data_IF_887121126663
#
_entry.id   IF_887121126663
#
_cell.length_a   1.000
_cell.length_b   1.000
_cell.length_c   1.000
_cell.angle_alpha   90.00
_cell.angle_beta   90.00
_cell.angle_gamma   90.00
#
_symmetry.space_group_name_H-M   'P 1'
#
loop_
_entity.id
_entity.type
_entity.pdbx_description
1 polymer ?
#
# COMPACT_ATOMS: atom_id res chain seq x y z
N UNK A 1 1.54 7.87 26.37
CA UNK A 1 1.80 6.30 25.51
C UNK A 1 2.52 6.91 24.02
N UNK A 2 3.78 6.45 24.38
CA UNK A 2 4.79 6.71 22.70
C UNK A 2 4.36 5.27 22.31
N UNK A 3 3.61 5.70 21.68
CA UNK A 3 2.85 4.57 20.43
C UNK A 3 4.49 4.48 19.16
N UNK A 4 5.33 3.64 19.63
CA UNK A 4 6.36 4.03 18.43
C UNK A 4 6.03 3.98 16.92
N UNK A 5 6.45 4.87 16.51
CA UNK A 5 6.33 4.99 15.16
C UNK A 5 6.24 3.18 14.18
N UNK A 6 5.17 3.19 13.88
CA UNK A 6 4.99 2.26 12.71
C UNK A 6 5.90 1.91 11.57
N UNK A 7 6.78 2.62 11.48
CA UNK A 7 7.27 3.24 9.89
C UNK A 7 6.70 4.22 8.49
N UNK A 8 6.99 3.98 7.98
CA UNK A 8 6.45 4.66 6.59
C UNK A 8 5.69 3.87 5.56
N UNK A 9 4.24 3.98 5.42
CA UNK A 9 3.60 3.63 4.47
C UNK A 9 3.40 4.56 3.51
N UNK A 10 3.72 3.68 2.33
CA UNK A 10 3.55 4.31 0.96
C UNK A 10 2.19 4.04 0.00
N UNK A 11 1.01 5.03 0.09
CA UNK A 11 0.13 4.44 -0.28
C UNK A 11 -0.57 5.36 -1.62
N UNK A 12 -0.94 4.31 -2.48
CA UNK A 12 -0.57 5.01 -4.14
C UNK A 12 -2.03 4.27 -4.82
N UNK A 13 -2.36 5.74 -5.27
CA UNK A 13 -3.96 5.58 -5.83
C UNK A 13 -3.61 5.65 -7.59
N UNK A 14 -4.58 4.77 -8.06
CA UNK A 14 -4.73 4.60 -9.46
C UNK A 14 -6.19 5.46 -9.76
N UNK A 15 -6.39 5.85 -11.08
CA UNK A 15 -7.64 6.44 -11.38
C UNK A 15 -9.07 5.16 -11.65
N UNK A 16 -9.82 4.99 -10.33
CA UNK A 16 -10.23 4.37 -10.69
C UNK A 16 -11.72 5.16 -9.61
N UNK A 17 -12.94 4.44 -9.85
CA UNK A 17 -13.71 4.94 -8.77
C UNK A 17 -13.78 4.92 -7.22
N UNK A 18 -13.72 5.61 -6.58
CA UNK A 18 -13.61 5.55 -5.02
C UNK A 18 -12.38 5.95 -4.79
N UNK A 19 -11.11 6.41 -5.25
CA UNK A 19 -9.98 7.16 -5.32
C UNK A 19 -10.60 8.73 -4.44
N UNK A 20 -11.40 9.11 -4.43
CA UNK A 20 -11.60 10.20 -3.84
C UNK A 20 -11.81 10.28 -2.49
N UNK A 21 -12.29 8.86 -2.22
CA UNK A 21 -12.26 8.77 -0.51
C UNK A 21 -10.79 7.92 -0.51
N UNK A 22 -9.45 8.19 -0.98
CA UNK A 22 -7.96 7.22 -0.51
C UNK A 22 -8.16 8.30 0.94
N UNK A 23 -8.49 9.45 1.60
CA UNK A 23 -7.79 10.11 2.45
C UNK A 23 -8.69 9.44 3.93
N UNK A 24 -10.05 9.44 3.95
CA UNK A 24 -10.78 9.03 4.98
C UNK A 24 -10.98 7.51 4.75
N UNK A 25 -10.85 6.91 4.18
CA UNK A 25 -10.69 5.26 3.75
C UNK A 25 -9.42 4.80 4.15
N UNK A 26 -8.45 5.35 3.97
CA UNK A 26 -6.96 4.41 3.41
C UNK A 26 -5.89 5.47 4.72
N UNK A 27 -5.96 6.84 4.09
CA UNK A 27 -4.68 8.08 4.85
C UNK A 27 -5.19 7.84 6.19
N UNK A 28 -6.36 8.60 6.59
CA UNK A 28 -6.33 8.45 8.17
C UNK A 28 -6.78 7.40 9.15
N UNK A 29 -6.97 6.50 8.48
CA UNK A 29 -7.12 5.08 9.36
C UNK A 29 -5.43 4.58 9.68
N UNK A 30 -4.60 4.72 8.43
CA UNK A 30 -3.63 4.53 8.16
C UNK A 30 -2.59 5.45 9.74
N UNK A 31 -2.59 6.72 9.42
CA UNK A 31 -1.80 7.46 10.63
C UNK A 31 -2.82 7.41 11.97
N UNK A 32 -4.09 6.95 12.06
CA UNK A 32 -4.67 6.52 13.15
C UNK A 32 -3.48 5.58 14.07
N UNK A 33 -3.21 4.76 12.69
CA UNK A 33 -2.75 2.96 13.69
C UNK A 33 -1.42 3.54 13.91
N UNK A 34 -0.60 5.15 13.94
CA UNK A 34 0.74 5.52 13.90
C UNK A 34 2.12 4.97 12.41
N UNK A 35 1.15 5.12 11.42
CA UNK A 35 1.98 4.99 10.28
C UNK A 35 2.47 6.47 9.83
N UNK A 36 3.65 6.73 9.80
CA UNK A 36 3.64 8.25 8.13
C UNK A 36 3.27 7.99 7.10
N UNK A 37 2.17 8.58 6.82
CA UNK A 37 1.78 8.11 5.25
C UNK A 37 2.55 8.93 4.34
N UNK A 38 3.31 8.32 2.77
CA UNK A 38 3.44 9.33 1.98
C UNK A 38 2.35 8.91 0.72
N UNK A 39 1.83 9.87 -0.38
CA UNK A 39 1.02 9.93 -0.97
C UNK A 39 1.83 9.92 -2.41
N UNK A 40 1.00 8.94 -3.25
CA UNK A 40 1.50 8.65 -4.51
C UNK A 40 0.41 8.74 -5.37
N UNK A 41 0.22 9.00 -6.69
CA UNK A 41 -1.21 8.96 -7.57
C UNK A 41 -0.80 8.67 -9.03
N UNK A 42 -1.23 7.97 -9.55
CA UNK A 42 -1.24 8.02 -11.15
C UNK A 42 -1.61 9.58 -11.60
N UNK A 43 -1.33 10.16 -12.86
CA UNK A 43 -1.02 11.32 -13.08
C UNK A 43 -2.69 11.44 -13.08
N UNK A 44 -3.84 10.54 -13.59
CA UNK A 44 -4.98 11.13 -13.61
C UNK A 44 -5.74 11.12 -12.54
N UNK A 45 -5.54 10.19 -11.84
CA UNK A 45 -5.74 10.22 -10.04
C UNK A 45 -5.33 11.54 -9.39
N UNK A 46 -4.26 12.20 -9.61
CA UNK A 46 -3.67 13.05 -8.78
C UNK A 46 -4.65 14.84 -10.07
N UNK A 47 -4.90 14.42 -11.41
CA UNK A 47 -5.79 15.18 -11.93
C UNK A 47 -7.11 15.26 -11.41
N UNK A 48 -7.60 14.19 -10.96
CA UNK A 48 -9.14 14.20 -10.09
C UNK A 48 -8.84 14.92 -9.02
N UNK A 49 -8.05 14.06 -7.81
CA UNK A 49 -7.62 14.71 -6.31
C UNK A 49 -7.94 16.16 -6.74
N UNK A 50 -7.12 16.72 -7.19
CA UNK A 50 -6.68 17.99 -7.50
C UNK A 50 -7.87 18.98 -7.41
N UNK A 51 -8.98 18.63 -9.01
CA UNK A 51 -10.22 19.32 -9.04
C UNK A 51 -11.23 19.58 -7.99
N UNK A 52 -10.79 18.85 -7.01
CA UNK A 52 -12.19 18.45 -5.76
C UNK A 52 -11.70 19.09 -4.68
N UNK A 53 -10.03 19.27 -4.83
CA UNK A 53 -9.38 19.76 -3.25
C UNK A 53 -8.73 18.75 -2.32
N UNK A 54 -9.14 17.19 -2.79
CA UNK A 54 -8.19 16.35 -1.89
C UNK A 54 -6.64 16.48 -1.52
N UNK A 55 -6.18 16.77 -3.16
CA UNK A 55 -4.75 16.89 -2.91
C UNK A 55 -4.21 17.78 -1.67
N UNK A 56 -4.37 18.86 -1.52
CA UNK A 56 -4.15 20.10 -0.49
C UNK A 56 -4.95 19.69 1.06
N UNK A 57 -6.04 18.45 0.97
CA UNK A 57 -6.22 18.14 1.89
C UNK A 57 -4.86 17.12 2.59
N UNK A 58 -5.02 15.79 1.45
CA UNK A 58 -3.79 15.06 1.76
C UNK A 58 -2.59 15.65 2.28
N UNK A 59 -2.07 16.86 1.26
CA UNK A 59 -1.16 17.35 2.08
C UNK A 59 -0.78 17.83 2.89
N UNK A 60 -1.78 18.71 3.99
CA UNK A 60 -2.36 19.50 5.31
C UNK A 60 -2.34 18.01 6.25
N UNK A 61 -2.52 17.00 5.38
CA UNK A 61 -2.76 16.06 7.06
C UNK A 61 -1.63 15.39 6.53
N UNK A 62 -1.14 15.00 5.79
CA UNK A 62 0.29 14.18 6.27
C UNK A 62 1.35 14.88 6.41
N UNK A 63 1.89 15.99 5.72
CA UNK A 63 2.66 17.19 5.60
C UNK A 63 3.81 16.43 5.65
N UNK A 64 3.24 16.06 4.25
CA UNK A 64 4.20 15.47 2.99
C UNK A 64 3.43 16.13 1.91
N UNK A 65 4.26 16.37 0.61
CA UNK A 65 3.61 16.73 -0.77
C UNK A 65 3.00 15.37 -1.28
N UNK A 66 2.00 15.54 -2.22
CA UNK A 66 1.19 14.40 -2.89
C UNK A 66 1.75 14.59 -4.40
N UNK A 67 2.13 13.17 -4.91
CA UNK A 67 3.49 13.32 -6.45
C UNK A 67 2.06 12.88 -7.00
N UNK A 68 1.93 13.29 -7.62
CA UNK A 68 1.66 12.72 -9.19
C UNK A 68 2.30 12.86 -10.82
N UNK A 69 3.65 13.63 -10.21
CA UNK A 69 4.99 13.82 -11.49
C UNK A 69 6.08 13.50 -10.88
N UNK A 70 6.78 12.58 -11.62
CA UNK A 70 8.47 12.42 -11.16
C UNK A 70 8.68 13.70 -10.92
N UNK A 71 10.23 13.43 -10.27
CA UNK A 71 10.68 14.75 -9.98
C UNK A 71 11.82 14.86 -10.30
N UNK A 72 12.26 16.31 -10.64
CA UNK A 72 13.81 16.48 -11.70
C UNK A 72 14.88 15.10 -10.72
N UNK A 73 16.04 14.82 -11.15
CA UNK A 73 16.79 14.34 -11.23
C UNK A 73 17.78 15.11 -9.68
N UNK A 74 18.20 16.25 -9.97
CA UNK A 74 18.82 17.12 -8.72
C UNK A 74 17.94 17.68 -7.72
N UNK A 75 16.31 17.45 -7.84
CA UNK A 75 15.41 18.08 -6.65
C UNK A 75 15.52 16.87 -5.94
N UNK A 76 15.24 17.28 -4.17
CA UNK A 76 15.43 16.51 -3.14
C UNK A 76 14.24 15.30 -3.33
N UNK A 77 14.55 14.19 -2.97
CA UNK A 77 13.62 12.94 -2.72
C UNK A 77 12.13 13.24 -1.68
N UNK A 78 11.39 13.57 -2.51
CA UNK A 78 10.27 14.00 -1.13
C UNK A 78 9.39 13.71 -0.86
N UNK A 79 9.30 12.24 -0.43
CA UNK A 79 8.95 11.21 0.66
C UNK A 79 10.17 10.23 1.33
N UNK A 80 10.25 10.12 2.46
CA UNK A 80 10.99 9.39 3.30
C UNK A 80 10.68 8.03 2.53
N UNK A 81 11.56 7.00 3.20
CA UNK A 81 11.69 5.52 2.39
C UNK A 81 10.77 4.44 2.68
N UNK A 82 10.03 4.33 2.14
CA UNK A 82 8.58 3.23 2.72
C UNK A 82 9.14 2.00 2.89
N UNK A 83 8.62 1.55 4.33
CA UNK A 83 8.63 0.41 4.94
C UNK A 83 7.53 -0.68 4.46
N UNK A 84 6.74 -0.46 3.72
CA UNK A 84 5.14 -0.98 3.25
C UNK A 84 4.63 0.05 2.23
N UNK A 85 4.09 -1.17 1.21
CA UNK A 85 3.04 -0.05 -0.28
C UNK A 85 1.75 -0.75 0.49
N UNK A 86 0.87 0.40 0.10
CA UNK A 86 -0.54 0.03 -0.14
C UNK A 86 -1.30 0.43 -1.36
N UNK A 87 -1.25 -0.05 -2.34
CA UNK A 87 -1.86 0.02 -3.62
C UNK A 87 -3.44 -0.15 -3.64
N UNK A 88 -4.47 1.25 -3.23
CA UNK A 88 -5.42 1.47 -3.47
C UNK A 88 -6.19 2.28 -3.87
N UNK A 89 -7.18 2.62 -4.89
CA UNK A 89 -7.82 1.33 -5.73
C UNK A 89 -6.64 1.51 -6.50
N UNK A 90 -6.15 0.04 -7.03
CA UNK A 90 -5.51 -0.18 -8.40
C UNK A 90 -6.03 -0.22 -9.60
N UNK A 91 -6.18 0.53 -10.80
CA UNK A 91 -7.02 0.30 -12.10
C UNK A 91 -6.65 -0.99 -12.54
N UNK A 92 -7.61 -1.58 -13.88
CA UNK A 92 -7.40 -2.90 -14.49
C UNK A 92 -5.81 -2.77 -15.36
N UNK A 93 -5.64 -0.98 -15.89
CA UNK A 93 -4.49 -0.73 -16.88
C UNK A 93 -2.94 -0.88 -15.66
N UNK A 94 -3.74 -0.55 -14.22
CA UNK A 94 -2.41 -0.26 -13.51
C UNK A 94 -1.71 -1.95 -12.83
N UNK A 95 -2.85 -2.76 -12.73
CA UNK A 95 -2.36 -4.22 -12.91
C UNK A 95 -1.60 -4.68 -13.87
N UNK A 96 -2.00 -4.42 -14.74
CA UNK A 96 -1.69 -5.20 -15.97
C UNK A 96 0.09 -4.58 -16.43
N UNK A 97 0.12 -3.28 -16.39
CA UNK A 97 1.08 -2.73 -16.47
C UNK A 97 2.26 -3.26 -15.41
N UNK A 98 2.08 -2.91 -13.89
CA UNK A 98 2.36 -3.47 -12.94
C UNK A 98 3.28 -5.06 -12.94
N UNK A 99 1.88 -5.58 -13.48
CA UNK A 99 2.43 -7.01 -13.95
C UNK A 99 3.71 -7.30 -14.68
N UNK A 100 3.70 -6.76 -15.77
CA UNK A 100 4.55 -7.01 -17.25
C UNK A 100 5.62 -6.24 -17.05
N UNK A 101 5.81 -4.87 -15.79
CA UNK A 101 7.32 -4.28 -15.37
C UNK A 101 6.97 -3.23 -16.58
N UNK A 102 5.91 -2.30 -16.74
CA UNK A 102 5.67 -0.98 -17.31
C UNK A 102 5.54 -0.18 -16.52
N UNK A 103 6.72 1.08 -16.38
CA UNK A 103 7.03 1.94 -15.66
C UNK A 103 6.46 3.51 -15.90
N UNK A 104 5.65 3.63 -16.75
CA UNK A 104 5.56 5.01 -17.35
C UNK A 104 4.86 6.16 -16.75
N UNK A 105 4.95 5.95 -14.90
CA UNK A 105 4.53 6.98 -14.27
C UNK A 105 5.07 6.88 -12.80
N UNK A 106 5.56 7.58 -11.97
CA UNK A 106 5.97 7.66 -10.90
C UNK A 106 5.40 7.25 -9.89
N UNK A 107 3.92 6.34 -9.92
CA UNK A 107 3.45 4.98 -9.35
C UNK A 107 3.80 3.81 -9.62
N UNK A 108 3.63 3.50 -10.93
CA UNK A 108 4.05 2.65 -11.26
C UNK A 108 5.58 1.97 -10.76
N UNK A 109 6.40 3.32 -11.30
CA UNK A 109 7.52 3.25 -10.99
C UNK A 109 8.77 2.50 -9.51
N UNK A 110 7.74 3.32 -8.74
CA UNK A 110 8.71 2.79 -7.32
C UNK A 110 7.60 1.61 -6.74
N UNK A 111 6.45 1.21 -6.79
CA UNK A 111 5.81 0.06 -6.94
C UNK A 111 6.73 -0.78 -7.75
N UNK A 112 7.03 -0.89 -8.60
CA UNK A 112 7.81 -1.98 -9.67
C UNK A 112 9.04 -1.93 -8.76
N UNK A 113 9.70 -1.23 -8.70
CA UNK A 113 10.82 -1.42 -7.53
C UNK A 113 10.72 -2.04 -6.19
N UNK A 114 9.51 -1.68 -5.56
CA UNK A 114 9.43 -2.67 -4.47
C UNK A 114 9.07 -3.79 -4.86
N UNK A 115 8.46 -4.37 -5.40
CA UNK A 115 8.59 -5.96 -6.01
C UNK A 115 9.98 -6.43 -6.07
N UNK A 116 10.75 -6.09 -6.32
CA UNK A 116 11.97 -6.33 -6.43
C UNK A 116 12.77 -5.89 -5.19
N UNK A 117 12.33 -5.51 -4.24
CA UNK A 117 13.12 -4.62 -2.81
C UNK A 117 12.62 -5.82 -1.51
N UNK A 118 13.95 -6.41 -1.06
CA UNK A 118 14.19 -7.71 -0.08
C UNK A 118 13.11 -7.11 1.21
N UNK A 119 12.86 -7.56 1.35
CA UNK A 119 11.62 -6.60 3.13
C UNK A 119 10.58 -5.49 3.03
N UNK A 120 9.97 -5.47 1.81
CA UNK A 120 9.10 -4.22 1.51
C UNK A 120 7.95 -4.85 1.13
N UNK A 121 7.27 -5.45 1.56
CA UNK A 121 5.61 -5.81 1.40
C UNK A 121 4.64 -5.06 0.70
N UNK A 122 4.11 -5.48 -0.61
CA UNK A 122 2.98 -4.86 -0.99
C UNK A 122 1.63 -5.58 -1.37
N UNK A 123 0.65 -4.22 -0.59
CA UNK A 123 -0.90 -5.26 -0.67
C UNK A 123 -1.09 -4.00 -1.36
N UNK A 124 -1.89 -4.77 -2.83
CA UNK A 124 -2.68 -4.30 -3.42
C UNK A 124 -4.00 -4.68 -3.74
N UNK A 125 -4.92 -3.90 -3.75
CA UNK A 125 -6.51 -3.79 -4.09
C UNK A 125 -7.11 -3.33 -5.25
N UNK A 126 -7.11 -4.32 -6.56
CA UNK A 126 -7.78 -4.52 -7.74
C UNK A 126 -9.00 -3.84 -7.76
N UNK A 127 -9.46 -2.45 -8.13
CA UNK A 127 -10.78 -1.69 -8.42
C UNK A 127 -11.32 -1.90 -9.93
N UNK A 128 -12.18 -3.31 -10.10
CA UNK A 128 -11.99 -3.77 -11.30
C UNK A 128 -13.80 -3.90 -11.27
N UNK A 129 -14.21 -4.49 -12.55
CA UNK A 129 -15.58 -4.81 -12.63
C UNK A 129 -15.55 -6.07 -13.47
N UNK A 130 -16.90 -6.81 -13.75
CA UNK A 130 -16.62 -8.47 -13.87
C UNK A 130 -16.08 -8.40 -15.61
N UNK A 131 -16.30 -7.25 -16.37
CA UNK A 131 -15.49 -7.08 -17.78
C UNK A 131 -14.15 -7.73 -17.40
N UNK A 132 -13.31 -6.31 -16.81
CA UNK A 132 -12.40 -6.20 -16.41
C UNK A 132 -11.94 -7.79 -16.28
N UNK A 133 -12.34 -8.47 -15.05
CA UNK A 133 -11.91 -9.51 -14.36
C UNK A 133 -11.62 -10.83 -15.63
N UNK A 134 -12.95 -10.70 -16.66
CA UNK A 134 -13.13 -11.38 -17.60
C UNK A 134 -11.35 -11.63 -19.04
N UNK A 135 -10.79 -10.34 -18.71
CA UNK A 135 -9.93 -10.18 -19.53
C UNK A 135 -8.92 -11.05 -19.83
N UNK A 136 -8.76 -12.22 -21.01
CA UNK A 136 -7.98 -13.57 -20.94
C UNK A 136 -6.51 -13.66 -20.58
N UNK A 137 -6.14 -12.20 -20.18
CA UNK A 137 -5.10 -11.91 -19.48
C UNK A 137 -5.08 -11.51 -17.99
N UNK A 138 -5.95 -11.78 -17.37
CA UNK A 138 -6.60 -10.60 -16.15
C UNK A 138 -5.58 -11.75 -14.70
N UNK A 139 -6.27 -13.06 -14.99
CA UNK A 139 -5.50 -14.14 -14.23
C UNK A 139 -4.21 -14.22 -14.71
N UNK A 140 -3.44 -14.31 -15.45
CA UNK A 140 -2.04 -13.99 -16.02
C UNK A 140 -1.24 -13.14 -15.37
N UNK A 141 -1.87 -11.65 -15.61
CA UNK A 141 -1.27 -10.09 -14.58
C UNK A 141 -1.24 -10.64 -12.68
N UNK A 142 -2.29 -11.35 -12.37
CA UNK A 142 -2.59 -11.63 -11.04
C UNK A 142 -1.66 -12.53 -10.55
N UNK A 143 -1.49 -13.98 -11.10
CA UNK A 143 -0.45 -14.43 -11.07
C UNK A 143 0.96 -14.16 -11.01
N UNK A 144 1.24 -13.08 -12.26
CA UNK A 144 2.68 -12.60 -12.14
C UNK A 144 3.17 -11.91 -10.76
N UNK A 145 1.90 -10.94 -10.41
CA UNK A 145 1.94 -10.06 -8.80
C UNK A 145 2.55 -11.07 -8.11
N UNK A 146 1.07 -12.80 -7.66
CA UNK A 146 1.23 -13.15 -6.83
C UNK A 146 2.89 -14.19 -6.79
N UNK A 147 3.71 -14.09 -7.86
CA UNK A 147 4.73 -14.52 -7.90
C UNK A 147 5.87 -13.56 -7.61
N UNK A 148 5.65 -12.40 -7.29
CA UNK A 148 6.24 -11.37 -6.90
C UNK A 148 6.27 -10.92 -5.25
N UNK A 149 5.17 -12.05 -4.84
CA UNK A 149 4.77 -11.91 -3.33
C UNK A 149 4.01 -10.72 -3.16
N UNK A 150 3.32 -10.08 -3.96
CA UNK A 150 1.88 -9.15 -3.81
C UNK A 150 0.77 -9.67 -2.91
N UNK A 151 0.83 -9.05 -2.05
CA UNK A 151 -0.62 -9.40 -1.29
C UNK A 151 -1.92 -9.24 -1.91
N UNK A 152 -2.58 -9.89 -2.98
CA UNK A 152 -3.54 -9.02 -3.90
C UNK A 152 -4.79 -9.33 -2.71
N UNK A 153 -5.91 -8.30 -2.45
CA UNK A 153 -7.09 -7.76 -1.86
C UNK A 153 -8.02 -7.84 -2.80
N UNK A 154 -8.72 -9.65 -2.70
CA UNK A 154 -9.75 -10.12 -3.87
C UNK A 154 -10.61 -10.74 -2.82
N UNK A 155 -11.78 -11.56 -4.01
CA UNK A 155 -12.43 -12.42 -3.39
C UNK A 155 -13.95 -11.76 -3.17
N UNK A 156 -15.11 -12.99 -3.28
CA UNK A 156 -16.34 -12.03 -3.57
C UNK A 156 -16.56 -11.76 -1.94
N UNK A 157 -15.63 -12.04 -0.84
CA UNK A 157 -16.37 -11.79 1.15
C UNK A 157 -15.33 -10.15 0.73
N UNK A 158 -14.41 -9.88 0.43
CA UNK A 158 -13.73 -8.84 0.31
C UNK A 158 -14.64 -7.85 -0.91
N UNK A 159 -14.99 -8.14 -1.78
CA UNK A 159 -15.30 -6.97 -3.08
C UNK A 159 -16.08 -7.79 -4.44
N UNK A 160 -17.44 -7.94 -4.68
CA UNK A 160 -18.31 -8.53 -5.18
C UNK A 160 -18.05 -7.80 -6.41
N UNK A 161 -17.78 -8.79 -7.99
CA UNK A 161 -17.53 -7.88 -8.96
C UNK A 161 -19.22 -8.00 -9.68
N UNK A 162 -19.42 -6.75 -10.09
CA UNK A 162 -20.64 -6.27 -10.82
C UNK A 162 -20.28 -6.12 -12.63
N UNK A 163 -21.24 -6.43 -13.44
CA UNK A 163 -21.20 -5.79 -14.63
C UNK A 163 -21.34 -4.70 -14.47
N UNK A 164 -19.93 -3.91 -15.80
CA UNK A 164 -20.24 -2.67 -16.32
C UNK A 164 -21.87 -2.23 -16.19
N UNK A 165 -21.50 -0.82 -15.24
CA UNK A 165 -22.85 -0.17 -15.42
C UNK A 165 -23.85 -1.09 -14.04
N UNK A 166 -23.67 -1.56 -13.81
CA UNK A 166 -24.45 -2.72 -12.34
C UNK A 166 -23.88 -2.90 -10.89
N UNK A 167 -24.49 -2.33 -9.99
CA UNK A 167 -23.91 -2.49 -8.72
C UNK A 167 -24.76 -1.48 -8.32
N UNK A 168 -24.64 -1.19 -6.99
CA UNK A 168 -24.72 0.27 -6.10
C UNK A 168 -23.65 1.15 -6.68
N UNK A 169 -24.92 2.79 -6.70
CA UNK A 169 -24.03 3.61 -7.13
C UNK A 169 -22.69 4.22 -5.90
N UNK A 170 -23.46 4.11 -4.81
CA UNK A 170 -22.21 4.49 -4.04
C UNK A 170 -21.84 3.34 -3.06
N UNK A 171 -20.29 2.57 -3.24
CA UNK A 171 -19.93 1.51 -2.36
C UNK A 171 -18.53 1.49 -2.17
N UNK A 172 -18.45 1.73 -0.49
CA UNK A 172 -17.05 1.76 -0.12
C UNK A 172 -16.42 0.55 -0.11
N UNK A 173 -15.07 1.25 -0.57
CA UNK A 173 -14.22 0.04 -0.94
C UNK A 173 -13.72 -0.47 0.29
N UNK A 174 -12.84 -1.84 0.37
CA UNK A 174 -12.42 -2.62 1.25
C UNK A 174 -11.39 -1.94 2.13
N UNK A 175 -11.18 -0.95 2.21
CA UNK A 175 -10.01 0.11 2.87
C UNK A 175 -9.70 -0.61 4.01
N UNK A 176 -10.61 -1.19 4.91
CA UNK A 176 -10.41 -1.98 6.13
C UNK A 176 -9.22 -3.51 5.66
N UNK A 177 -10.15 -4.11 4.65
CA UNK A 177 -9.08 -5.33 4.22
C UNK A 177 -7.94 -4.96 3.70
N UNK A 178 -7.41 -3.80 3.25
CA UNK A 178 -6.61 -3.31 2.54
C UNK A 178 -5.06 -3.07 3.77
N UNK A 179 -6.16 -2.36 4.73
CA UNK A 179 -5.11 -1.95 5.56
C UNK A 179 -5.00 -3.24 6.84
N UNK A 180 -5.79 -4.10 7.04
CA UNK A 180 -5.78 -5.59 8.02
C UNK A 180 -4.44 -6.32 7.40
N UNK A 181 -4.76 -6.32 5.90
CA UNK A 181 -3.53 -7.05 4.92
C UNK A 181 -1.84 -6.13 5.58
N UNK A 182 -2.16 -5.05 5.19
CA UNK A 182 -0.85 -4.19 5.48
C UNK A 182 -0.48 -4.07 7.38
N UNK A 183 -1.45 -4.33 8.04
CA UNK A 183 -0.98 -4.87 9.68
C UNK A 183 -0.49 -6.34 9.47
N UNK A 184 -1.02 -7.28 8.91
CA UNK A 184 -0.59 -8.81 8.36
C UNK A 184 0.88 -8.61 8.57
N UNK A 185 1.38 -8.40 7.35
CA UNK A 185 2.44 -8.09 6.98
C UNK A 185 3.54 -7.28 7.51
N UNK A 186 3.17 -6.59 7.87
CA UNK A 186 4.19 -5.71 9.14
C UNK A 186 4.44 -6.01 10.68
N UNK A 187 3.69 -6.90 10.61
CA UNK A 187 3.44 -7.33 12.32
C UNK A 187 4.73 -8.09 12.63
N UNK A 188 5.36 -7.94 13.63
CA UNK A 188 6.76 -8.53 13.86
C UNK A 188 6.87 -10.01 13.87
N UNK A 189 7.87 -10.63 13.46
CA UNK A 189 7.96 -11.78 13.45
C UNK A 189 7.67 -12.82 14.70
N UNK A 190 6.41 -13.46 14.60
CA UNK A 190 6.37 -13.93 16.31
C UNK A 190 7.32 -15.23 16.45
N UNK A 191 8.05 -14.68 17.57
CA UNK A 191 9.74 -15.88 17.49
C UNK A 191 8.73 -16.89 18.24
N UNK A 192 8.96 -17.93 17.33
CA UNK A 192 8.54 -19.67 17.29
C UNK A 192 9.13 -19.98 18.60
N UNK A 193 10.08 -19.76 19.51
CA UNK A 193 10.36 -20.06 20.89
C UNK A 193 10.65 -18.87 21.67
N UNK A 194 9.59 -18.53 21.94
CA UNK A 194 8.88 -18.24 23.52
C UNK A 194 9.69 -18.89 24.76
N UNK A 195 10.52 -19.53 24.33
CA UNK A 195 11.79 -19.51 25.97
C UNK A 195 12.43 -17.91 26.38
N UNK A 196 11.94 -17.30 26.83
CA UNK A 196 12.54 -16.23 27.89
C UNK A 196 13.78 -16.97 28.56
N UNK A 197 14.95 -17.31 27.44
CA UNK A 197 16.49 -17.55 28.76
C UNK A 197 15.99 -16.72 29.65
N UNK A 198 15.90 -17.40 31.08
CA UNK A 198 16.40 -17.13 32.18
C UNK A 198 18.05 -16.21 31.96
N UNK A 199 18.04 -14.93 32.78
CA UNK A 199 19.19 -14.05 32.76
C UNK A 199 20.45 -15.43 33.70
N UNK A 200 21.29 -15.78 32.68
CA UNK A 200 22.89 -16.46 33.67
C UNK A 200 22.76 -15.53 35.10
N UNK A 201 22.77 -16.72 35.55
CA UNK A 201 23.27 -15.70 37.31
C UNK A 201 24.54 -15.36 37.40
N UNK A 202 24.81 -14.16 38.12
CA UNK A 202 25.96 -13.75 38.41
C UNK A 202 27.04 -14.77 38.71
N UNK A 203 28.21 -14.68 38.09
CA UNK A 203 29.25 -15.86 38.64
C UNK A 203 29.80 -15.94 39.99
N UNK A 204 30.26 -16.89 40.51
CA UNK A 204 29.91 -16.62 42.31
C UNK A 204 31.53 -16.22 42.49
N UNK A 205 31.89 -15.46 43.58
CA UNK A 205 32.99 -15.18 44.20
C UNK A 205 34.09 -15.56 43.98
N UNK A 206 35.21 -15.40 43.01
CA UNK A 206 36.56 -16.08 42.95
C UNK A 206 37.62 -15.77 43.92
N UNK A 207 37.47 -16.99 44.38
CA UNK A 207 38.79 -17.05 45.14
C UNK A 207 40.22 -16.36 45.20
N UNK A 208 40.67 -15.62 45.97
CA UNK A 208 42.28 -15.19 45.58
C UNK A 208 42.84 -15.70 46.87
N UNK A 209 44.65 -15.92 46.76
CA UNK A 209 45.08 -17.20 46.81
C UNK A 209 45.01 -17.30 48.53
#
# INVERSE_FOLDING_TARGET
MDAGSRGVLAVVGAAADGVERLRTGLVEPAMALGWTVAVTLTPNAGRWLRANGEVDRLERLTGLPVRDTPRLPAEPRPHPVADCYAVAPASADFVAKLATGIADNQALTQVGEALGTVGVPVVLFPRVNAAHARHPAWDGHLAALRRAEVEVVQGAGVWTLHEPREGPAVRELPWSAVLDAVTRLTAPARDPDGTRAAGNPPPGPLDRP
#
